data_IF_548648393431
#
_entry.id   IF_548648393431
#
_cell.length_a   1.000
_cell.length_b   1.000
_cell.length_c   1.000
_cell.angle_alpha   90.00
_cell.angle_beta   90.00
_cell.angle_gamma   90.00
#
_symmetry.space_group_name_H-M   'P 1'
#
loop_
_entity.id
_entity.type
_entity.pdbx_description
1 polymer ?
#
# COMPACT_ATOMS: atom_id res chain seq x y z
N UNK A 1 7.12 -28.63 3.48
CA UNK A 1 8.67 -28.46 3.01
C UNK A 1 8.94 -26.92 2.35
N UNK A 2 9.53 -26.51 2.87
CA UNK A 2 9.76 -25.14 2.22
C UNK A 2 10.76 -24.99 1.38
N UNK A 3 10.42 -24.39 -0.05
CA UNK A 3 11.47 -24.15 -1.09
C UNK A 3 11.56 -22.69 -1.11
N UNK A 4 13.22 -22.76 -0.92
CA UNK A 4 14.08 -21.48 -1.02
C UNK A 4 14.93 -21.71 -1.67
N UNK A 5 15.04 -20.11 -2.69
CA UNK A 5 16.07 -19.91 -3.39
C UNK A 5 17.18 -19.91 -2.34
N UNK A 6 18.21 -20.58 -3.27
CA UNK A 6 19.69 -21.07 -2.34
C UNK A 6 20.72 -19.45 -2.49
N UNK A 7 20.65 -19.96 -1.06
CA UNK A 7 21.87 -18.53 -1.19
C UNK A 7 22.59 -19.28 -0.42
N UNK A 8 24.32 -18.68 -0.73
CA UNK A 8 25.51 -19.05 -0.01
C UNK A 8 25.54 -19.63 1.73
N UNK A 9 24.75 -18.86 2.44
CA UNK A 9 24.20 -19.11 3.89
C UNK A 9 23.40 -20.41 4.01
N UNK A 10 22.39 -20.75 2.89
CA UNK A 10 21.80 -21.87 2.84
C UNK A 10 22.42 -23.28 2.33
N UNK A 11 23.17 -23.01 1.38
CA UNK A 11 24.23 -24.13 1.08
C UNK A 11 25.26 -24.58 1.60
N UNK A 12 25.71 -24.05 2.66
CA UNK A 12 26.77 -24.27 3.97
C UNK A 12 26.27 -25.49 4.68
N UNK A 13 24.32 -25.20 4.68
CA UNK A 13 23.49 -25.98 5.87
C UNK A 13 23.57 -27.71 5.39
N UNK A 14 24.53 -28.73 5.92
CA UNK A 14 24.11 -29.79 5.96
C UNK A 14 22.66 -30.31 5.79
N UNK A 15 22.24 -29.95 6.24
CA UNK A 15 20.88 -30.86 5.75
C UNK A 15 19.89 -30.14 4.51
N UNK A 16 20.65 -28.96 4.20
CA UNK A 16 19.72 -28.49 2.96
C UNK A 16 20.83 -29.13 2.04
N UNK A 17 19.53 -29.43 0.49
CA UNK A 17 19.91 -30.39 -0.61
C UNK A 17 19.01 -29.49 -1.74
N UNK A 18 20.24 -29.27 -2.65
CA UNK A 18 19.72 -28.90 -3.83
C UNK A 18 18.25 -29.82 -4.59
N UNK A 19 17.36 -29.27 -5.03
CA UNK A 19 16.44 -29.96 -5.40
C UNK A 19 16.82 -30.66 -7.17
N UNK A 20 17.63 -30.07 -7.85
CA UNK A 20 18.25 -30.07 -9.23
C UNK A 20 19.23 -31.74 -9.25
N UNK A 21 19.84 -31.47 -8.20
CA UNK A 21 20.73 -32.53 -7.53
C UNK A 21 20.19 -34.10 -7.26
N UNK A 22 18.68 -33.93 -6.40
CA UNK A 22 18.17 -34.83 -5.71
C UNK A 22 17.01 -35.71 -7.15
N UNK A 23 17.00 -34.69 -8.00
CA UNK A 23 16.67 -35.24 -9.11
C UNK A 23 17.73 -36.05 -10.31
N UNK A 24 18.51 -35.86 -9.81
CA UNK A 24 19.59 -36.60 -10.88
C UNK A 24 19.79 -38.02 -10.64
N UNK A 25 19.95 -38.05 -9.26
CA UNK A 25 19.79 -39.79 -8.83
C UNK A 25 19.11 -40.14 -7.72
N UNK A 26 18.52 -41.31 -8.19
CA UNK A 26 17.56 -42.13 -7.07
C UNK A 26 18.47 -42.66 -5.71
N UNK A 27 19.56 -42.26 -5.72
CA UNK A 27 20.53 -42.58 -4.21
C UNK A 27 20.49 -41.48 -3.49
N UNK A 28 20.05 -41.90 -2.09
CA UNK A 28 19.93 -41.02 -1.53
C UNK A 28 21.19 -40.89 -0.17
N UNK A 29 22.09 -42.15 -0.23
CA UNK A 29 23.11 -41.95 0.47
C UNK A 29 23.57 -40.69 0.60
N UNK A 30 24.17 -40.15 -0.99
CA UNK A 30 24.89 -38.62 -0.60
C UNK A 30 24.29 -37.85 0.32
N UNK A 31 22.97 -37.75 0.32
CA UNK A 31 22.58 -36.45 0.80
C UNK A 31 21.98 -36.48 2.05
N UNK A 32 22.09 -37.77 2.59
CA UNK A 32 22.29 -38.11 3.79
C UNK A 32 23.69 -38.15 4.68
N UNK A 33 24.21 -38.77 3.53
CA UNK A 33 25.89 -38.36 4.67
C UNK A 33 26.16 -37.11 5.02
N UNK A 34 25.76 -36.25 3.63
CA UNK A 34 26.50 -34.77 3.82
C UNK A 34 25.53 -34.09 5.14
N UNK A 35 24.50 -34.87 5.39
CA UNK A 35 23.34 -34.21 6.25
C UNK A 35 24.13 -34.52 7.67
N UNK A 36 25.42 -35.51 8.06
CA UNK A 36 25.62 -36.19 9.21
C UNK A 36 24.84 -37.03 9.38
N UNK A 37 24.09 -38.21 8.80
CA UNK A 37 23.73 -39.38 8.79
C UNK A 37 24.70 -40.51 8.39
N UNK A 38 24.80 -41.46 9.44
CA UNK A 38 26.14 -42.19 9.01
C UNK A 38 25.45 -43.73 9.22
N UNK A 39 24.37 -44.16 9.33
CA UNK A 39 23.85 -45.24 9.21
C UNK A 39 22.07 -45.44 9.57
N UNK A 40 21.14 -46.31 9.21
CA UNK A 40 20.27 -46.75 9.42
C UNK A 40 19.49 -46.38 10.66
N UNK A 41 20.20 -46.60 12.31
CA UNK A 41 19.88 -46.86 13.63
C UNK A 41 19.46 -44.85 13.90
N UNK A 42 20.15 -44.21 12.76
CA UNK A 42 20.20 -42.66 13.20
C UNK A 42 18.35 -41.94 12.98
N UNK A 43 17.86 -41.85 14.36
CA UNK A 43 16.22 -41.51 14.59
C UNK A 43 15.95 -40.43 13.45
N UNK A 44 16.58 -39.63 12.38
CA UNK A 44 16.29 -39.09 11.33
C UNK A 44 16.60 -39.75 9.87
N UNK A 45 17.54 -40.93 10.07
CA UNK A 45 17.17 -41.47 8.69
C UNK A 45 15.58 -41.74 8.09
N UNK A 46 14.96 -42.35 8.56
CA UNK A 46 13.70 -42.22 7.83
C UNK A 46 12.95 -41.12 7.58
N UNK A 47 13.00 -40.41 8.30
CA UNK A 47 12.63 -38.86 7.86
C UNK A 47 13.09 -38.12 6.70
N UNK A 48 14.44 -38.36 6.54
CA UNK A 48 15.07 -37.71 5.37
C UNK A 48 15.02 -38.81 4.50
N UNK A 49 14.75 -39.88 4.20
CA UNK A 49 14.22 -40.62 3.22
C UNK A 49 13.28 -40.39 2.47
N UNK A 50 11.76 -40.99 3.42
CA UNK A 50 10.99 -40.36 3.26
C UNK A 50 10.50 -38.90 2.28
N UNK A 51 11.45 -37.78 3.02
CA UNK A 51 11.18 -36.52 1.99
C UNK A 51 12.15 -36.70 1.07
N UNK A 52 13.02 -37.07 0.76
CA UNK A 52 13.50 -37.33 -0.81
C UNK A 52 12.65 -38.26 -1.54
N UNK A 53 12.38 -39.58 -0.87
CA UNK A 53 11.21 -39.83 -1.63
C UNK A 53 10.09 -39.37 -2.76
N UNK A 54 9.37 -38.64 -1.73
CA UNK A 54 7.74 -37.63 -1.64
C UNK A 54 8.53 -36.23 -2.57
N UNK A 55 9.68 -35.72 -2.49
CA UNK A 55 10.72 -34.99 -3.38
C UNK A 55 10.64 -35.47 -5.38
N UNK A 56 11.18 -36.64 -5.07
CA UNK A 56 11.15 -37.49 -5.94
C UNK A 56 9.87 -37.77 -6.94
N UNK A 57 8.99 -38.22 -5.92
CA UNK A 57 7.60 -38.54 -6.21
C UNK A 57 6.56 -37.32 -6.93
N UNK A 58 7.25 -36.18 -7.34
CA UNK A 58 6.95 -35.10 -7.64
C UNK A 58 6.88 -35.30 -9.13
N UNK A 59 7.53 -35.97 -10.14
CA UNK A 59 7.57 -36.04 -11.26
C UNK A 59 6.84 -37.20 -11.48
N UNK A 60 5.94 -38.19 -10.84
CA UNK A 60 4.72 -39.10 -11.05
C UNK A 60 3.68 -38.14 -11.18
N UNK A 61 3.64 -36.53 -10.78
CA UNK A 61 2.12 -35.89 -10.55
C UNK A 61 1.82 -35.78 -11.89
N UNK A 62 0.86 -36.21 -12.50
CA UNK A 62 -0.12 -36.36 -13.37
C UNK A 62 -0.61 -34.78 -13.80
N UNK A 63 -0.22 -34.15 -14.51
CA UNK A 63 -0.92 -32.99 -14.82
C UNK A 63 -2.29 -33.46 -16.39
N UNK A 64 -3.17 -33.02 -15.44
CA UNK A 64 -4.38 -32.70 -16.34
C UNK A 64 -4.08 -31.99 -17.83
N UNK A 65 -4.34 -31.75 -18.55
CA UNK A 65 -3.65 -31.17 -19.92
C UNK A 65 -5.11 -31.29 -20.95
N UNK A 66 -6.33 -30.67 -20.79
CA UNK A 66 -7.23 -30.59 -21.68
C UNK A 66 -6.75 -29.53 -22.88
N UNK A 67 -6.76 -30.32 -24.30
CA UNK A 67 -6.61 -29.64 -25.53
C UNK A 67 -7.80 -29.22 -26.43
N UNK A 68 -7.94 -28.08 -25.95
CA UNK A 68 -9.37 -27.49 -26.76
C UNK A 68 -8.92 -27.54 -28.06
N UNK A 69 -10.45 -27.36 -28.55
CA UNK A 69 -9.98 -27.18 -30.32
C UNK A 69 -10.13 -26.01 -31.02
N UNK A 70 -8.99 -26.35 -32.07
CA UNK A 70 -9.19 -24.83 -32.84
C UNK A 70 -10.23 -24.48 -33.21
N UNK A 71 -11.56 -24.48 -33.86
CA UNK A 71 -12.69 -24.16 -33.67
C UNK A 71 -13.22 -23.33 -33.06
N UNK A 72 -13.33 -23.59 -31.75
CA UNK A 72 -13.24 -22.54 -30.48
C UNK A 72 -12.81 -20.75 -30.86
N UNK A 73 -13.50 -20.46 -30.66
CA UNK A 73 -13.52 -18.83 -30.97
C UNK A 73 -12.79 -18.56 -30.07
N UNK A 74 -11.83 -17.20 -29.47
CA UNK A 74 -10.78 -16.96 -28.63
C UNK A 74 -11.73 -16.33 -27.30
N UNK A 75 -13.12 -15.90 -27.79
CA UNK A 75 -14.39 -15.42 -26.54
C UNK A 75 -14.34 -16.56 -25.66
N UNK A 76 -15.17 -18.21 -25.87
CA UNK A 76 -15.36 -19.10 -25.64
C UNK A 76 -13.50 -19.83 -24.65
N UNK A 77 -12.45 -19.69 -25.64
CA UNK A 77 -11.09 -19.77 -24.91
C UNK A 77 -11.02 -19.00 -23.61
N UNK A 78 -11.36 -17.80 -23.67
CA UNK A 78 -11.22 -17.25 -22.83
C UNK A 78 -12.11 -17.22 -21.75
N UNK A 79 -13.17 -17.73 -21.83
CA UNK A 79 -14.66 -18.33 -20.97
C UNK A 79 -13.93 -19.61 -19.88
N UNK A 80 -13.89 -20.09 -21.19
CA UNK A 80 -13.10 -21.33 -20.21
C UNK A 80 -12.08 -21.12 -18.84
N UNK A 81 -10.99 -20.27 -19.93
CA UNK A 81 -9.55 -20.03 -19.20
C UNK A 81 -10.33 -19.09 -17.79
N UNK A 82 -11.36 -18.76 -17.85
CA UNK A 82 -12.10 -17.70 -16.89
C UNK A 82 -12.26 -18.49 -15.40
N UNK A 83 -13.32 -19.44 -16.24
CA UNK A 83 -14.26 -20.20 -15.88
C UNK A 83 -13.15 -21.56 -14.81
N UNK A 84 -12.23 -21.84 -15.02
CA UNK A 84 -11.00 -22.69 -14.71
C UNK A 84 -9.99 -21.84 -13.59
N UNK A 85 -10.03 -21.03 -13.79
CA UNK A 85 -8.71 -20.03 -12.77
C UNK A 85 -9.81 -19.44 -11.51
N UNK A 86 -11.13 -19.39 -12.13
CA UNK A 86 -12.15 -19.18 -10.77
C UNK A 86 -12.01 -19.88 -9.21
N UNK A 87 -12.16 -21.62 -9.75
CA UNK A 87 -12.23 -22.53 -8.71
C UNK A 87 -10.52 -22.70 -8.42
N UNK A 88 -9.97 -22.54 -8.29
CA UNK A 88 -8.62 -23.28 -8.18
C UNK A 88 -7.36 -22.19 -7.49
N UNK A 89 -6.38 -22.30 -7.66
CA UNK A 89 -5.43 -20.78 -7.23
C UNK A 89 -6.08 -19.89 -7.75
N UNK A 90 -6.56 -19.01 -7.40
CA UNK A 90 -7.55 -17.95 -8.33
C UNK A 90 -6.68 -16.55 -8.68
N UNK A 91 -6.47 -16.34 -10.02
CA UNK A 91 -5.63 -15.60 -10.66
C UNK A 91 -6.91 -14.12 -10.12
N UNK A 92 -5.71 -12.61 -10.00
CA UNK A 92 -7.25 -11.55 -9.86
C UNK A 92 -7.63 -11.90 -11.04
N UNK A 93 -9.32 -10.84 -10.22
CA UNK A 93 -10.22 -10.69 -11.40
C UNK A 93 -9.58 -9.77 -12.53
N UNK A 94 -8.36 -8.52 -12.25
CA UNK A 94 -7.52 -8.14 -13.17
C UNK A 94 -7.09 -8.65 -14.27
N UNK A 95 -6.31 -10.09 -13.84
CA UNK A 95 -6.31 -10.77 -14.58
C UNK A 95 -6.79 -11.63 -15.97
N UNK A 96 -8.09 -11.81 -15.00
CA UNK A 96 -9.19 -12.32 -16.08
C UNK A 96 -9.41 -11.22 -17.01
N UNK A 97 -9.63 -9.73 -16.44
CA UNK A 97 -9.76 -8.85 -17.30
C UNK A 97 -8.97 -8.61 -18.35
N UNK A 98 -7.49 -8.85 -18.44
CA UNK A 98 -6.62 -8.12 -19.13
C UNK A 98 -6.39 -9.24 -20.28
N UNK A 99 -6.94 -10.95 -19.29
CA UNK A 99 -6.90 -12.03 -20.60
C UNK A 99 -8.43 -11.48 -21.61
N UNK A 100 -8.98 -11.53 -21.15
CA UNK A 100 -10.68 -10.92 -22.24
C UNK A 100 -10.23 -9.63 -22.81
N UNK A 101 -9.59 -8.12 -22.82
CA UNK A 101 -9.59 -7.37 -22.63
C UNK A 101 -8.13 -7.61 -24.23
N UNK A 102 -7.02 -8.48 -24.16
CA UNK A 102 -6.14 -8.66 -25.06
C UNK A 102 -6.83 -9.61 -26.30
N UNK A 103 -7.52 -10.55 -25.74
CA UNK A 103 -7.92 -11.47 -26.77
C UNK A 103 -8.75 -10.45 -28.25
N UNK A 104 -9.53 -9.16 -27.46
CA UNK A 104 -10.15 -8.24 -28.79
C UNK A 104 -9.64 -7.11 -29.21
N UNK A 105 -8.54 -6.67 -28.40
CA UNK A 105 -7.69 -5.91 -28.32
C UNK A 105 -6.27 -6.34 -28.89
N UNK A 106 -5.85 -6.72 -29.81
CA UNK A 106 -4.30 -7.13 -29.68
C UNK A 106 -3.42 -5.85 -29.32
N UNK A 107 -2.07 -6.49 -28.90
CA UNK A 107 -1.26 -5.66 -28.64
C UNK A 107 -1.15 -4.45 -27.40
N UNK A 108 -2.66 -4.48 -27.34
CA UNK A 108 -3.22 -3.15 -26.07
C UNK A 108 -2.30 -3.90 -24.53
N UNK A 109 -1.80 -5.20 -24.35
CA UNK A 109 -0.87 -5.40 -23.21
C UNK A 109 0.02 -4.27 -22.94
N UNK A 110 1.12 -3.93 -24.28
CA UNK A 110 2.11 -3.12 -24.34
C UNK A 110 1.68 -2.09 -23.97
N UNK A 111 0.48 -1.49 -24.61
CA UNK A 111 0.07 -0.27 -24.81
C UNK A 111 -0.21 -0.05 -23.14
N UNK A 112 -0.96 -0.70 -22.35
CA UNK A 112 -1.65 -0.47 -20.92
C UNK A 112 -0.33 -0.51 -20.18
N UNK A 113 1.04 -1.17 -20.22
CA UNK A 113 2.53 -1.54 -20.00
C UNK A 113 3.06 -0.19 -20.09
N UNK A 114 2.89 0.87 -21.04
CA UNK A 114 3.51 1.76 -21.40
C UNK A 114 2.74 2.84 -21.04
N UNK A 115 1.60 3.07 -20.45
CA UNK A 115 1.19 4.21 -19.99
C UNK A 115 2.14 3.77 -18.44
N UNK A 116 1.70 2.73 -17.92
CA UNK A 116 2.38 1.91 -16.30
C UNK A 116 3.22 2.46 -15.99
N UNK A 117 4.27 2.47 -17.60
CA UNK A 117 5.25 2.81 -16.92
C UNK A 117 6.07 4.36 -16.97
N UNK A 118 5.58 5.16 -17.58
CA UNK A 118 4.88 6.71 -18.49
C UNK A 118 4.76 7.33 -16.67
N UNK A 119 3.55 6.79 -15.57
CA UNK A 119 3.03 7.14 -14.49
C UNK A 119 3.87 6.77 -13.60
N UNK A 120 5.15 5.48 -13.53
CA UNK A 120 5.69 5.28 -12.54
C UNK A 120 7.04 6.16 -13.03
N UNK A 121 7.42 6.78 -13.84
CA UNK A 121 8.66 7.40 -14.51
C UNK A 121 8.58 8.83 -13.40
N UNK A 122 6.71 9.19 -13.44
CA UNK A 122 6.02 10.53 -12.57
C UNK A 122 6.14 9.89 -10.64
N UNK A 123 6.69 8.91 -10.29
CA UNK A 123 7.00 8.46 -9.09
C UNK A 123 5.66 7.99 -8.45
N UNK A 124 4.58 7.52 -9.56
CA UNK A 124 3.50 6.57 -9.37
C UNK A 124 3.66 4.94 -9.90
N UNK A 125 4.52 3.75 -9.30
CA UNK A 125 4.14 3.10 -9.53
C UNK A 125 3.37 2.52 -9.33
N UNK A 126 2.35 2.73 -10.24
CA UNK A 126 0.63 1.46 -10.03
C UNK A 126 0.52 0.36 -10.49
N UNK A 127 -0.30 -0.86 -9.64
CA UNK A 127 -0.52 -1.98 -10.65
C UNK A 127 -1.36 -2.17 -11.46
N UNK A 128 -0.96 -2.88 -12.78
CA UNK A 128 -1.59 -2.73 -13.83
C UNK A 128 -3.40 -2.85 -13.39
N UNK A 129 -3.44 -3.78 -12.80
CA UNK A 129 -4.84 -4.02 -12.38
C UNK A 129 -5.78 -2.66 -11.93
N UNK A 130 -5.05 -1.68 -11.16
CA UNK A 130 -5.91 -0.46 -11.48
C UNK A 130 -5.82 0.18 -12.44
N UNK A 131 -4.97 0.56 -13.08
CA UNK A 131 -5.52 1.19 -14.70
C UNK A 131 -6.60 0.12 -15.69
N UNK A 132 -6.26 -1.12 -15.37
CA UNK A 132 -7.77 -1.62 -15.93
C UNK A 132 -8.89 -1.18 -14.92
N UNK A 133 -8.87 -1.21 -14.11
CA UNK A 133 -10.27 -0.74 -13.01
C UNK A 133 -10.49 0.30 -13.62
N UNK A 134 -9.79 1.34 -13.71
CA UNK A 134 -9.80 2.81 -14.18
C UNK A 134 -10.32 2.86 -15.79
N UNK A 135 -10.07 1.87 -16.63
CA UNK A 135 -10.39 1.60 -18.08
C UNK A 135 -11.84 1.26 -17.87
N UNK A 136 -12.43 0.86 -16.94
CA UNK A 136 -13.53 -0.08 -16.58
C UNK A 136 -14.51 1.08 -16.12
N UNK A 137 -14.19 1.82 -14.98
CA UNK A 137 -14.84 3.03 -14.41
C UNK A 137 -15.37 3.59 -15.61
N UNK A 138 -14.18 4.21 -16.68
CA UNK A 138 -14.33 5.25 -18.02
C UNK A 138 -15.48 4.13 -19.16
N UNK A 139 -15.43 3.29 -19.41
CA UNK A 139 -15.87 2.35 -20.35
C UNK A 139 -17.59 1.80 -19.63
N UNK A 140 -17.58 2.16 -18.34
CA UNK A 140 -19.01 1.51 -18.04
C UNK A 140 -19.69 2.14 -17.04
N UNK A 141 -18.81 2.97 -16.13
CA UNK A 141 -19.58 3.80 -15.07
C UNK A 141 -19.04 2.91 -13.95
N UNK A 142 -18.76 1.48 -13.73
CA UNK A 142 -18.68 0.61 -12.46
C UNK A 142 -16.67 0.26 -12.55
N UNK A 143 -16.31 -0.42 -11.59
CA UNK A 143 -15.50 -0.57 -11.29
C UNK A 143 -15.05 -2.49 -11.90
N UNK A 144 -16.14 -3.15 -12.21
CA UNK A 144 -16.06 -4.68 -12.05
C UNK A 144 -15.71 -5.11 -13.28
N UNK A 145 -14.91 -5.83 -13.46
CA UNK A 145 -14.96 -7.18 -14.45
C UNK A 145 -15.19 -7.75 -15.30
N UNK A 146 -16.48 -8.25 -14.58
CA UNK A 146 -17.50 -9.17 -14.99
C UNK A 146 -18.17 -8.79 -16.46
N UNK A 147 -18.78 -7.71 -16.64
CA UNK A 147 -19.00 -7.14 -17.89
C UNK A 147 -17.91 -6.51 -18.95
N UNK A 148 -16.79 -6.88 -18.91
CA UNK A 148 -15.80 -6.71 -19.72
C UNK A 148 -15.46 -7.39 -20.86
N UNK A 149 -16.23 -8.65 -21.14
CA UNK A 149 -16.61 -9.72 -21.86
C UNK A 149 -17.81 -9.06 -23.21
N UNK A 150 -18.44 -7.94 -22.32
CA UNK A 150 -19.91 -7.65 -23.23
C UNK A 150 -19.18 -6.15 -23.83
N UNK A 151 -17.52 -5.57 -23.71
CA UNK A 151 -17.41 -4.61 -24.56
C UNK A 151 -16.68 -5.10 -25.38
N UNK A 152 -17.02 -4.41 -27.00
CA UNK A 152 -16.46 -3.73 -28.29
C UNK A 152 -14.88 -3.48 -28.11
N UNK A 153 -14.21 -3.75 -28.83
CA UNK A 153 -12.60 -2.73 -29.19
C UNK A 153 -12.77 -1.96 -29.29
N UNK A 154 -14.01 -0.73 -29.71
CA UNK A 154 -14.10 0.36 -30.51
C UNK A 154 -14.46 1.35 -28.83
N UNK A 155 -15.14 0.36 -28.27
CA UNK A 155 -15.04 1.01 -26.87
C UNK A 155 -13.99 1.23 -25.45
N UNK A 156 -13.45 -0.16 -26.14
CA UNK A 156 -12.11 -0.40 -24.60
C UNK A 156 -11.07 0.79 -25.42
N UNK A 157 -11.17 1.08 -26.32
CA UNK A 157 -9.82 1.96 -26.68
C UNK A 157 -10.61 3.55 -26.73
N UNK A 158 -11.70 3.35 -27.05
CA UNK A 158 -12.07 5.33 -26.38
C UNK A 158 -11.82 5.05 -25.00
N UNK A 159 -12.75 4.42 -24.16
CA UNK A 159 -12.39 4.55 -22.45
C UNK A 159 -10.86 4.65 -22.20
N UNK A 160 -10.29 3.70 -22.91
CA UNK A 160 -8.96 3.51 -22.49
C UNK A 160 -7.86 5.01 -22.44
N UNK A 161 -8.13 5.53 -23.82
CA UNK A 161 -7.86 7.15 -24.21
C UNK A 161 -8.28 8.43 -22.82
N UNK A 162 -9.77 7.94 -22.65
CA UNK A 162 -10.29 9.09 -21.19
C UNK A 162 -9.73 8.47 -20.46
N UNK A 163 -9.46 7.12 -20.05
CA UNK A 163 -8.99 6.77 -18.75
C UNK A 163 -7.56 6.96 -18.63
N UNK A 164 -6.70 7.08 -19.45
CA UNK A 164 -5.23 7.85 -19.40
C UNK A 164 -5.60 9.55 -19.11
N UNK A 165 -6.45 10.29 -19.60
CA UNK A 165 -6.36 11.72 -19.29
C UNK A 165 -6.87 11.43 -18.13
N UNK A 166 -7.73 10.88 -17.55
CA UNK A 166 -8.37 11.23 -15.85
C UNK A 166 -7.49 10.99 -15.21
N UNK A 167 -6.57 9.70 -15.26
CA UNK A 167 -5.39 9.15 -14.32
C UNK A 167 -4.24 10.39 -14.18
N UNK A 168 -4.22 11.19 -15.49
CA UNK A 168 -3.23 12.07 -15.31
C UNK A 168 -3.58 13.47 -14.44
N UNK A 169 -4.70 13.74 -14.97
CA UNK A 169 -6.05 14.34 -13.97
C UNK A 169 -5.52 14.30 -12.49
N UNK A 170 -6.00 12.93 -12.02
CA UNK A 170 -6.05 12.36 -10.73
C UNK A 170 -4.74 12.73 -10.15
N UNK A 171 -2.94 12.09 -10.79
CA UNK A 171 -2.33 12.22 -10.33
C UNK A 171 -1.56 13.91 -9.83
N UNK A 172 -1.83 14.70 -10.98
CA UNK A 172 -1.99 16.41 -10.89
C UNK A 172 -2.34 16.80 -10.14
N UNK A 173 -3.61 16.31 -9.92
CA UNK A 173 -4.55 16.61 -8.47
C UNK A 173 -3.87 16.20 -7.07
N UNK A 174 -3.57 15.07 -7.26
CA UNK A 174 -2.90 14.69 -5.73
C UNK A 174 -1.78 15.34 -5.54
N UNK A 175 -0.94 16.07 -6.54
CA UNK A 175 0.17 16.32 -6.22
C UNK A 175 0.15 17.70 -5.66
N UNK A 176 -0.69 18.66 -6.27
CA UNK A 176 -0.87 19.85 -6.87
C UNK A 176 -1.25 20.38 -5.45
N UNK A 177 -2.62 19.85 -5.38
CA UNK A 177 -3.90 20.35 -4.24
C UNK A 177 -3.59 19.45 -2.63
N UNK A 178 -3.32 18.40 -3.42
CA UNK A 178 -3.08 17.20 -1.96
C UNK A 178 -2.03 16.87 -1.14
N UNK A 179 -0.93 17.03 -2.05
CA UNK A 179 0.37 16.94 -1.65
C UNK A 179 0.56 16.01 -1.44
N UNK A 180 0.08 14.96 -2.04
CA UNK A 180 0.62 13.34 -2.11
C UNK A 180 1.50 12.97 -3.41
N UNK A 181 2.79 13.13 -3.05
CA UNK A 181 3.56 12.64 -4.52
C UNK A 181 3.84 11.37 -4.44
N UNK A 182 3.37 10.48 -3.91
CA UNK A 182 3.73 8.90 -3.96
C UNK A 182 2.62 8.14 -3.62
N UNK A 183 2.68 7.26 -4.16
CA UNK A 183 1.27 6.07 -3.73
C UNK A 183 1.37 5.08 -2.19
N UNK A 184 2.93 5.95 -1.51
CA UNK A 184 3.28 5.28 -0.16
C UNK A 184 2.17 5.93 0.42
N UNK A 185 1.97 6.94 0.31
CA UNK A 185 1.09 8.46 0.99
C UNK A 185 -0.81 8.27 1.10
N UNK A 186 -0.93 7.39 -0.32
CA UNK A 186 -2.39 7.16 -0.25
C UNK A 186 -2.71 5.55 0.97
N UNK A 187 -4.34 5.96 1.09
CA UNK A 187 -4.70 5.23 2.10
C UNK A 187 -5.36 4.07 0.99
N UNK A 188 -5.33 4.13 -0.03
CA UNK A 188 -5.85 3.17 -0.99
C UNK A 188 -5.85 4.31 -2.59
N UNK A 189 -5.01 3.25 -3.39
CA UNK A 189 -5.43 3.33 -5.03
C UNK A 189 -6.38 4.15 -5.53
N UNK A 190 -7.47 3.39 -4.96
CA UNK A 190 -8.81 3.77 -5.55
C UNK A 190 -9.78 5.25 -5.71
N UNK A 191 -8.82 5.99 -4.43
CA UNK A 191 -9.12 7.37 -4.40
C UNK A 191 -8.47 7.85 -5.78
N UNK A 192 -7.51 7.61 -6.92
CA UNK A 192 -7.37 7.71 -7.87
C UNK A 192 -8.29 7.75 -8.91
N UNK A 193 -9.16 6.69 -9.02
CA UNK A 193 -9.98 5.96 -9.63
C UNK A 193 -11.57 7.04 -9.93
N UNK A 194 -11.45 7.42 -8.67
CA UNK A 194 -12.78 8.60 -8.15
C UNK A 194 -12.05 9.99 -8.80
N UNK A 195 -11.19 10.64 -8.56
CA UNK A 195 -10.40 11.84 -8.94
C UNK A 195 -10.57 11.91 -10.19
N UNK A 196 -10.03 10.73 -11.30
CA UNK A 196 -9.96 10.42 -12.86
C UNK A 196 -11.62 10.47 -13.42
N UNK A 197 -12.18 9.94 -12.68
CA UNK A 197 -13.63 10.04 -13.13
C UNK A 197 -14.62 11.32 -13.12
N UNK A 198 -14.38 11.51 -11.62
CA UNK A 198 -14.88 12.85 -11.23
C UNK A 198 -14.43 14.16 -12.15
N UNK A 199 -13.00 14.07 -12.28
CA UNK A 199 -12.32 14.96 -13.14
C UNK A 199 -12.68 15.07 -14.56
N UNK A 200 -13.06 13.99 -15.37
CA UNK A 200 -13.56 13.84 -16.41
C UNK A 200 -15.36 14.08 -16.61
N UNK A 201 -15.65 13.65 -15.69
CA UNK A 201 -17.42 14.44 -15.37
C UNK A 201 -17.37 15.95 -15.53
N UNK A 202 -16.56 16.47 -14.98
CA UNK A 202 -16.54 18.06 -15.20
C UNK A 202 -15.70 18.39 -16.43
N UNK A 203 -15.32 17.56 -17.25
CA UNK A 203 -14.32 18.14 -18.11
C UNK A 203 -13.01 18.87 -18.00
N UNK A 204 -12.59 18.33 -17.16
CA UNK A 204 -11.29 18.94 -16.39
C UNK A 204 -11.54 20.22 -16.16
N UNK A 205 -12.58 20.81 -15.85
CA UNK A 205 -12.59 22.21 -15.36
C UNK A 205 -13.42 22.57 -14.03
N UNK A 206 -12.71 22.39 -13.13
CA UNK A 206 -13.13 22.81 -11.82
C UNK A 206 -13.85 24.16 -11.33
N UNK A 207 -14.56 24.18 -10.48
CA UNK A 207 -14.47 26.06 -10.17
C UNK A 207 -13.83 25.30 -8.81
N UNK A 208 -13.47 27.05 -8.10
CA UNK A 208 -12.58 26.81 -7.29
C UNK A 208 -13.20 26.32 -6.09
N UNK A 209 -14.49 26.51 -5.76
CA UNK A 209 -15.66 25.55 -4.99
C UNK A 209 -15.44 24.22 -4.99
N UNK A 210 -15.40 23.53 -5.94
CA UNK A 210 -15.76 22.14 -6.45
C UNK A 210 -13.81 21.86 -6.15
N UNK A 211 -13.03 22.83 -6.83
CA UNK A 211 -11.66 21.70 -5.97
C UNK A 211 -11.30 21.98 -4.61
N UNK A 212 -11.76 22.91 -4.21
CA UNK A 212 -11.84 23.25 -2.90
C UNK A 212 -12.52 21.57 -1.73
N UNK A 213 -13.31 21.69 -2.20
CA UNK A 213 -14.72 20.60 -1.86
C UNK A 213 -13.81 18.99 -2.39
N UNK A 214 -13.31 18.98 -3.07
CA UNK A 214 -12.98 17.57 -4.25
C UNK A 214 -11.35 17.14 -3.53
N UNK A 215 -10.66 18.55 -3.01
CA UNK A 215 -9.60 17.82 -1.78
C UNK A 215 -9.74 18.51 -0.38
N UNK A 216 -10.58 18.83 0.16
CA UNK A 216 -11.69 18.24 1.43
C UNK A 216 -11.87 16.70 1.28
N UNK A 217 -12.69 16.36 0.42
CA UNK A 217 -12.99 14.96 0.16
C UNK A 217 -11.98 14.03 0.47
N UNK A 218 -11.22 14.28 -0.77
CA UNK A 218 -9.62 13.49 -0.95
C UNK A 218 -8.75 13.12 0.42
N UNK A 219 -8.29 14.13 0.77
CA UNK A 219 -7.70 14.27 2.08
C UNK A 219 -8.51 13.17 3.34
N UNK A 220 -10.14 13.55 3.65
CA UNK A 220 -10.32 12.73 4.49
C UNK A 220 -11.16 11.57 4.24
N UNK A 221 -11.22 10.97 3.02
CA UNK A 221 -10.85 9.77 2.23
C UNK A 221 -10.09 8.80 2.70
N UNK A 222 -8.58 9.62 2.35
CA UNK A 222 -7.61 9.62 2.44
C UNK A 222 -7.03 8.91 4.25
N UNK A 223 -7.69 9.95 5.23
CA UNK A 223 -7.31 9.71 6.61
C UNK A 223 -8.47 8.86 7.21
N UNK A 224 -9.19 8.93 6.38
CA UNK A 224 -10.61 7.74 7.42
C UNK A 224 -10.27 6.24 6.99
N UNK A 225 -9.47 6.21 5.87
CA UNK A 225 -9.20 5.13 5.16
C UNK A 225 -10.31 4.35 4.31
N UNK A 226 -11.16 5.13 3.58
CA UNK A 226 -12.34 5.13 3.32
C UNK A 226 -12.71 3.66 2.02
N UNK A 227 -11.92 3.23 1.45
CA UNK A 227 -11.90 2.19 0.73
C UNK A 227 -10.99 0.94 1.66
N UNK A 228 -10.33 1.37 2.79
CA UNK A 228 -9.79 0.13 3.50
C UNK A 228 -10.92 -1.03 4.82
N UNK A 229 -11.90 -0.27 4.51
CA UNK A 229 -13.05 -1.11 5.57
C UNK A 229 -14.24 -1.88 4.28
N UNK A 230 -14.56 -2.46 4.62
CA UNK A 230 -15.69 -3.23 3.95
C UNK A 230 -15.48 -3.68 2.11
N UNK A 231 -16.47 -3.86 1.52
CA UNK A 231 -16.24 -4.04 0.16
C UNK A 231 -15.22 -2.97 -0.54
N UNK A 232 -14.31 -3.05 -1.14
CA UNK A 232 -13.50 -1.93 -1.33
C UNK A 232 -14.20 -1.46 -2.89
N UNK A 233 -14.37 -2.25 -4.03
CA UNK A 233 -14.91 -2.59 -5.07
C UNK A 233 -15.97 -1.77 -5.36
N UNK A 234 -17.29 -2.38 -4.10
CA UNK A 234 -18.55 -1.90 -3.53
C UNK A 234 -18.73 -0.09 -3.29
N UNK A 235 -17.45 0.41 -2.60
CA UNK A 235 -17.91 1.48 -1.62
C UNK A 235 -17.39 1.79 -3.35
N UNK A 236 -16.13 1.67 -4.01
CA UNK A 236 -16.05 2.66 -5.40
C UNK A 236 -17.02 2.89 -6.51
N UNK A 237 -17.60 1.27 -6.66
CA UNK A 237 -18.65 1.61 -7.19
C UNK A 237 -19.98 2.64 -7.28
N UNK A 238 -19.89 3.02 -5.36
CA UNK A 238 -20.86 3.54 -4.78
C UNK A 238 -20.15 5.53 -5.47
N UNK A 239 -19.30 5.83 -5.33
CA UNK A 239 -18.70 6.76 -5.92
C UNK A 239 -18.82 7.36 -7.53
N UNK A 240 -18.63 6.28 -8.22
CA UNK A 240 -18.47 5.89 -9.26
C UNK A 240 -20.08 6.21 -9.63
N UNK A 241 -20.93 5.57 -8.94
CA UNK A 241 -22.96 5.59 -9.71
C UNK A 241 -22.62 7.12 -8.92
N UNK A 242 -22.74 7.64 -8.15
CA UNK A 242 -22.80 9.01 -7.66
C UNK A 242 -22.56 9.77 -8.84
N UNK A 243 -21.28 10.11 -9.39
CA UNK A 243 -20.63 11.29 -10.41
C UNK A 243 -21.17 11.11 -11.77
N UNK A 244 -21.53 9.38 -12.10
CA UNK A 244 -22.16 8.99 -13.56
C UNK A 244 -23.85 9.63 -12.83
N UNK A 245 -24.42 9.67 -12.14
CA UNK A 245 -25.78 10.54 -12.33
C UNK A 245 -25.72 12.27 -11.87
N UNK A 246 -24.49 12.40 -11.66
CA UNK A 246 -24.19 14.18 -12.20
C UNK A 246 -24.38 15.16 -10.54
N UNK A 247 -23.59 13.86 -9.47
CA UNK A 247 -23.49 14.10 -8.31
C UNK A 247 -22.42 15.07 -7.97
N UNK A 248 -22.68 16.11 -6.93
CA UNK A 248 -21.74 17.13 -6.45
C UNK A 248 -20.64 16.19 -5.56
N UNK A 249 -19.64 16.92 -4.70
CA UNK A 249 -19.15 16.77 -4.86
C UNK A 249 -19.37 16.40 -2.97
N UNK A 250 -20.26 17.58 -2.42
CA UNK A 250 -20.95 17.01 -1.04
C UNK A 250 -21.64 15.98 -1.12
N UNK A 251 -22.08 15.03 -2.15
CA UNK A 251 -22.83 14.03 -2.18
C UNK A 251 -21.71 13.09 -1.97
N UNK A 252 -20.48 13.10 -2.02
CA UNK A 252 -19.15 12.37 -1.89
C UNK A 252 -18.66 11.91 -0.66
N UNK A 253 -18.95 13.55 0.15
CA UNK A 253 -18.81 13.98 1.24
C UNK A 253 -19.72 13.57 2.33
N UNK A 254 -21.17 13.12 1.63
CA UNK A 254 -22.10 12.83 2.73
C UNK A 254 -22.32 11.16 2.58
N UNK A 255 -21.45 10.38 1.80
CA UNK A 255 -21.25 9.07 1.74
C UNK A 255 -20.21 8.48 2.67
N UNK A 256 -19.09 9.31 2.77
CA UNK A 256 -18.35 9.50 3.83
C UNK A 256 -18.69 9.49 5.34
N UNK A 257 -19.50 10.63 5.50
CA UNK A 257 -19.94 11.20 6.67
C UNK A 257 -20.97 9.59 7.07
N UNK A 258 -21.67 9.19 5.66
CA UNK A 258 -22.75 7.87 6.34
C UNK A 258 -21.75 6.39 6.44
N UNK A 259 -20.58 6.66 5.99
CA UNK A 259 -19.15 5.44 6.44
C UNK A 259 -18.87 5.26 7.57
N UNK A 260 -18.73 6.98 7.97
CA UNK A 260 -17.71 7.21 9.45
C UNK A 260 -18.33 7.74 10.51
N UNK A 261 -19.45 8.21 10.09
CA UNK A 261 -20.06 9.51 11.07
C UNK A 261 -19.71 10.79 10.97
N UNK A 262 -19.08 10.76 11.75
CA UNK A 262 -18.17 12.25 12.37
C UNK A 262 -16.99 12.48 11.64
N UNK A 263 -16.55 13.60 10.69
CA UNK A 263 -15.36 13.55 9.86
C UNK A 263 -14.34 14.37 10.58
N UNK A 264 -14.69 14.78 11.72
CA UNK A 264 -13.40 15.25 12.35
C UNK A 264 -12.56 14.15 13.12
N UNK A 265 -11.14 14.24 12.90
CA UNK A 265 -10.41 13.36 13.35
C UNK A 265 -10.46 13.75 15.22
N UNK A 266 -10.26 12.69 15.39
CA UNK A 266 -10.58 13.13 17.25
C UNK A 266 -9.12 12.55 17.88
N UNK A 267 -8.66 12.32 19.25
CA UNK A 267 -7.62 12.41 19.54
C UNK A 267 -7.13 10.74 20.04
N UNK A 268 -8.97 10.29 20.18
CA UNK A 268 -9.13 8.45 20.48
C UNK A 268 -8.72 7.96 18.82
N UNK A 269 -8.93 8.46 18.10
CA UNK A 269 -9.36 7.41 16.71
C UNK A 269 -7.62 7.37 16.73
N UNK A 270 -6.54 8.41 17.00
CA UNK A 270 -5.33 8.34 16.93
C UNK A 270 -4.91 6.55 18.00
N UNK A 271 -5.49 6.63 19.07
CA UNK A 271 -4.80 5.57 20.13
C UNK A 271 -5.00 4.45 19.58
N UNK A 272 -3.55 3.76 19.91
CA UNK A 272 -3.29 2.23 19.48
C UNK A 272 -3.05 1.92 18.31
N UNK A 273 -3.11 3.02 17.06
CA UNK A 273 -2.47 3.34 15.33
C UNK A 273 -1.32 2.59 15.69
N UNK A 274 -0.89 2.23 14.38
CA UNK A 274 0.66 2.35 14.31
C UNK A 274 0.74 2.87 12.36
N UNK A 275 2.41 2.16 12.32
CA UNK A 275 2.99 3.13 11.12
C UNK A 275 2.17 2.56 10.09
N UNK A 276 0.83 1.06 9.94
CA UNK A 276 0.58 1.29 8.70
C UNK A 276 -1.07 2.03 8.30
N UNK A 277 -1.28 2.89 9.42
CA UNK A 277 -2.17 3.61 9.63
C UNK A 277 -2.73 4.92 8.51
N UNK A 278 -3.89 4.78 8.27
CA UNK A 278 -4.07 6.13 6.97
C UNK A 278 -3.68 7.47 7.98
N UNK A 279 -4.06 7.70 8.88
CA UNK A 279 -3.90 8.60 10.03
C UNK A 279 -2.12 8.38 9.86
N UNK A 280 -1.62 7.81 9.88
CA UNK A 280 -0.15 8.29 10.17
C UNK A 280 0.55 8.79 8.81
N UNK A 281 -0.08 8.18 7.59
CA UNK A 281 0.17 9.08 6.00
C UNK A 281 -0.22 10.25 6.14
N UNK A 282 -1.52 10.40 6.81
CA UNK A 282 -2.43 12.03 7.11
C UNK A 282 -1.16 13.00 8.01
N UNK A 283 -0.59 12.10 8.92
CA UNK A 283 0.70 13.07 9.71
C UNK A 283 1.72 13.62 9.46
N UNK A 284 2.33 12.76 7.97
CA UNK A 284 3.16 13.08 7.28
C UNK A 284 2.81 14.45 6.14
N UNK A 285 1.59 14.11 5.91
CA UNK A 285 1.12 15.47 4.98
C UNK A 285 0.85 16.35 5.39
N UNK A 286 0.58 16.16 6.88
CA UNK A 286 0.25 17.65 7.69
C UNK A 286 1.45 18.39 8.07
N UNK A 287 2.13 17.92 8.65
CA UNK A 287 3.25 17.89 8.94
C UNK A 287 4.67 18.74 8.17
N UNK A 288 4.54 17.87 6.76
CA UNK A 288 5.51 18.61 5.43
C UNK A 288 5.16 20.02 5.28
N UNK A 289 3.21 19.81 5.10
CA UNK A 289 2.73 21.42 4.75
C UNK A 289 2.94 22.48 6.23
N UNK A 290 3.48 22.53 7.36
CA UNK A 290 3.27 22.50 8.55
C UNK A 290 4.77 22.94 8.61
N UNK A 291 5.20 22.73 7.26
CA UNK A 291 7.19 22.88 7.23
C UNK A 291 8.30 22.34 8.01
N UNK A 292 7.18 20.61 8.43
CA UNK A 292 8.44 19.99 9.11
C UNK A 292 9.83 19.43 8.44
N UNK A 293 10.88 19.73 9.60
CA UNK A 293 12.48 19.14 8.79
C UNK A 293 12.99 18.70 9.54
N UNK A 294 13.68 17.79 8.90
CA UNK A 294 14.94 17.10 9.28
C UNK A 294 15.34 17.44 10.89
N UNK A 295 15.66 17.51 12.02
CA UNK A 295 16.15 17.67 12.84
C UNK A 295 17.98 18.21 12.65
N UNK A 296 18.68 17.63 12.11
CA UNK A 296 20.18 17.43 11.66
C UNK A 296 20.18 18.40 10.13
N UNK A 297 19.80 18.33 9.29
CA UNK A 297 20.21 18.21 8.16
C UNK A 297 19.25 19.42 7.20
N UNK A 298 18.47 19.80 8.29
CA UNK A 298 17.25 20.95 8.15
C UNK A 298 16.40 21.31 6.70
N UNK A 299 16.55 19.78 5.76
CA UNK A 299 15.65 19.72 4.79
C UNK A 299 14.21 19.18 4.99
N UNK A 300 13.04 20.01 4.58
CA UNK A 300 12.04 19.16 4.35
C UNK A 300 11.73 17.62 4.76
N UNK A 301 10.82 17.16 5.46
CA UNK A 301 10.67 15.76 5.91
C UNK A 301 10.21 15.11 4.34
N UNK A 302 11.06 14.11 4.15
CA UNK A 302 10.73 13.29 2.55
C UNK A 302 10.72 12.06 2.48
N UNK A 303 10.01 11.48 1.98
CA UNK A 303 10.09 9.89 1.58
C UNK A 303 11.57 9.46 0.92
N UNK A 304 11.88 8.48 1.34
CA UNK A 304 13.19 7.25 1.47
C UNK A 304 13.23 7.45 0.14
N UNK A 305 14.02 7.61 -1.25
CA UNK A 305 13.97 7.55 -2.12
C UNK A 305 15.59 6.01 -2.60
N UNK A 306 15.44 5.92 -1.02
CA UNK A 306 16.53 4.28 -1.32
C UNK A 306 15.59 2.79 -1.96
N UNK A 307 15.87 2.91 -3.31
CA UNK A 307 15.30 1.68 -4.01
C UNK A 307 13.85 1.91 -4.61
N UNK A 308 13.00 0.87 -5.32
CA UNK A 308 11.90 1.07 -6.04
C UNK A 308 10.86 1.48 -5.16
N UNK A 309 10.93 1.84 -3.94
CA UNK A 309 9.60 1.81 -3.30
C UNK A 309 10.02 2.59 -2.02
N UNK A 310 9.11 3.68 -2.24
CA UNK A 310 9.72 5.09 -1.65
C UNK A 310 8.99 4.83 -0.05
N UNK A 311 9.44 5.00 1.18
CA UNK A 311 9.07 4.89 2.66
C UNK A 311 9.12 6.12 3.38
N UNK A 312 8.22 6.15 4.46
CA UNK A 312 8.71 6.78 5.12
C UNK A 312 9.22 6.59 6.31
N UNK A 313 10.40 7.62 6.82
CA UNK A 313 11.57 7.24 7.33
C UNK A 313 10.99 7.87 9.16
N UNK A 314 11.10 7.51 9.94
CA UNK A 314 10.45 7.55 11.11
C UNK A 314 11.62 7.30 12.18
N UNK A 315 11.30 7.77 13.58
CA UNK A 315 11.98 7.83 15.03
C UNK A 315 11.15 7.68 15.53
N UNK A 316 11.06 6.40 16.93
CA UNK A 316 10.10 6.51 18.09
C UNK A 316 10.90 7.53 19.13
N UNK A 317 10.31 9.25 19.23
CA UNK A 317 10.67 9.17 20.61
C UNK A 317 10.71 9.44 21.90
N UNK A 318 10.26 8.43 22.35
CA UNK A 318 10.50 7.27 23.06
C UNK A 318 11.06 5.89 22.26
N UNK A 319 12.46 5.82 22.58
CA UNK A 319 13.10 4.60 21.79
C UNK A 319 12.24 3.40 22.51
N UNK A 320 12.24 2.56 21.59
CA UNK A 320 12.01 1.31 22.63
C UNK A 320 12.48 0.29 23.29
N UNK A 321 13.83 0.75 23.16
CA UNK A 321 14.79 0.14 24.12
C UNK A 321 14.53 0.47 25.69
N UNK A 322 14.01 2.14 25.72
CA UNK A 322 13.71 2.60 26.85
C UNK A 322 12.75 2.18 27.46
N UNK A 323 11.27 1.99 26.82
CA UNK A 323 10.09 1.48 27.19
C UNK A 323 10.12 -0.10 27.76
N UNK A 324 10.92 -0.55 26.82
CA UNK A 324 10.91 -2.22 26.69
C UNK A 324 10.61 -3.03 28.38
N UNK A 325 11.00 -2.10 29.53
CA UNK A 325 10.71 -2.82 30.74
C UNK A 325 9.53 -2.30 31.72
N UNK A 326 8.70 -1.39 31.01
CA UNK A 326 7.71 -0.61 31.41
C UNK A 326 6.44 -0.81 30.49
N UNK A 327 6.22 -0.91 29.12
CA UNK A 327 5.26 -1.59 28.19
C UNK A 327 5.77 -1.58 27.08
N UNK A 328 4.74 -2.31 26.38
CA UNK A 328 4.92 -3.63 24.99
C UNK A 328 5.20 -2.51 23.86
N UNK A 329 5.94 -3.73 23.27
CA UNK A 329 6.00 -3.06 22.07
C UNK A 329 5.50 -2.55 20.86
N UNK A 330 3.74 -2.98 21.35
CA UNK A 330 2.69 -2.47 20.75
C UNK A 330 2.48 -0.98 21.07
N UNK A 331 2.56 -0.71 22.03
CA UNK A 331 2.52 0.39 22.89
C UNK A 331 3.14 1.58 22.26
N UNK A 332 4.65 0.73 22.12
CA UNK A 332 5.80 1.68 21.63
C UNK A 332 5.65 1.95 20.37
N UNK A 333 4.82 0.94 19.51
CA UNK A 333 4.67 1.06 18.32
C UNK A 333 3.31 2.35 17.95
N UNK A 334 2.84 3.00 18.68
CA UNK A 334 1.86 4.42 18.26
C UNK A 334 2.50 4.85 17.55
N UNK A 335 1.38 5.43 16.98
CA UNK A 335 1.95 6.47 16.30
C UNK A 335 2.47 7.97 16.48
N UNK A 336 1.78 8.08 17.54
CA UNK A 336 1.76 9.64 18.68
C UNK A 336 3.07 9.36 19.04
N UNK A 337 3.96 8.29 19.17
CA UNK A 337 5.41 8.36 19.66
C UNK A 337 6.64 8.32 18.37
N UNK A 338 5.79 8.65 16.86
CA UNK A 338 6.73 8.57 15.44
C UNK A 338 6.95 9.91 15.59
N UNK A 339 7.94 10.27 15.12
CA UNK A 339 8.15 11.54 14.51
C UNK A 339 8.80 10.88 13.14
N UNK A 340 8.85 12.35 12.52
CA UNK A 340 9.47 11.84 10.91
C UNK A 340 10.51 12.83 10.86
N UNK A 341 11.92 11.98 10.48
CA UNK A 341 13.46 12.03 10.63
C UNK A 341 13.82 11.44 9.90
N UNK A 342 14.67 12.06 9.37
CA UNK A 342 15.96 11.10 8.71
C UNK A 342 16.99 10.42 8.85
N UNK A 343 17.06 9.24 8.20
CA UNK A 343 17.80 7.76 8.92
C UNK A 343 19.11 8.30 9.38
N UNK A 344 19.57 9.28 9.11
CA UNK A 344 21.04 9.87 9.59
C UNK A 344 20.96 10.39 11.56
N UNK A 345 19.43 11.11 11.39
CA UNK A 345 19.21 11.80 12.34
C UNK A 345 18.78 10.44 13.08
N UNK A 346 17.75 9.77 12.86
CA UNK A 346 17.66 8.26 13.74
C UNK A 346 18.69 7.90 14.37
N UNK A 347 19.75 7.44 13.44
CA UNK A 347 20.99 6.50 14.11
C UNK A 347 21.78 7.36 14.85
N UNK A 348 21.65 8.86 15.14
CA UNK A 348 22.18 9.98 15.45
C UNK A 348 21.86 9.84 16.91
N UNK A 349 20.55 9.97 17.30
CA UNK A 349 19.93 9.90 18.61
C UNK A 349 19.84 8.75 19.33
N UNK A 350 19.49 7.40 18.67
CA UNK A 350 19.93 5.99 18.80
C UNK A 350 19.16 5.29 19.82
N UNK A 351 19.54 4.71 20.94
CA UNK A 351 18.29 4.64 21.70
C UNK A 351 18.22 5.88 23.43
N UNK A 352 18.91 6.80 23.00
CA UNK A 352 19.07 8.18 24.22
C UNK A 352 17.36 8.29 24.49
N UNK A 353 17.10 8.27 25.90
CA UNK A 353 15.73 9.20 26.29
C UNK A 353 15.41 10.14 26.12
N UNK A 354 13.86 10.27 25.59
CA UNK A 354 13.60 12.05 24.96
C UNK A 354 14.17 13.19 25.91
N UNK A 355 13.99 12.99 27.32
CA UNK A 355 14.32 13.69 28.22
C UNK A 355 16.07 14.34 28.39
N UNK A 356 16.83 13.59 27.39
CA UNK A 356 18.44 13.65 27.00
C UNK A 356 18.68 14.14 26.30
N UNK A 357 18.09 13.87 25.18
CA UNK A 357 18.41 14.23 23.95
C UNK A 357 17.36 15.35 23.13
N UNK A 358 15.97 15.37 23.70
CA UNK A 358 15.44 16.85 23.29
C UNK A 358 15.48 17.94 23.61
N UNK A 359 15.40 18.18 25.09
CA UNK A 359 16.13 19.48 25.25
C UNK A 359 17.37 20.52 24.78
N UNK A 360 18.42 19.66 25.01
CA UNK A 360 19.66 20.41 24.20
C UNK A 360 19.16 20.90 22.09
N UNK A 361 18.35 19.93 21.50
CA UNK A 361 17.92 19.81 20.54
C UNK A 361 17.02 21.06 20.39
N UNK A 362 16.12 21.23 21.08
CA UNK A 362 15.31 22.09 21.76
C UNK A 362 15.81 23.91 21.67
N UNK A 363 17.07 24.07 22.44
CA UNK A 363 18.14 24.82 22.82
C UNK A 363 18.69 24.76 21.24
N UNK A 364 18.83 24.60 20.51
CA UNK A 364 19.75 24.67 19.31
C UNK A 364 18.71 25.36 18.04
N UNK A 365 17.43 24.60 18.14
CA UNK A 365 16.34 24.89 17.02
C UNK A 365 15.19 25.28 17.17
N UNK A 366 14.77 25.59 18.33
CA UNK A 366 13.75 26.54 19.14
C UNK A 366 12.30 25.26 19.43
N UNK A 367 11.65 25.79 19.76
CA UNK A 367 10.25 24.45 20.16
C UNK A 367 9.71 25.02 18.29
N UNK A 368 9.51 25.50 17.83
CA UNK A 368 8.67 25.53 16.53
C UNK A 368 8.92 24.62 15.59
N UNK A 369 10.58 23.95 15.83
CA UNK A 369 11.01 22.67 15.17
C UNK A 369 10.23 21.45 15.42
N UNK A 370 9.85 21.41 16.48
CA UNK A 370 9.07 20.29 17.03
C UNK A 370 7.88 20.29 16.78
N UNK A 371 6.90 21.65 17.32
CA UNK A 371 5.76 22.29 17.25
C UNK A 371 5.06 21.73 15.39
N UNK A 372 5.87 21.65 14.42
CA UNK A 372 5.60 21.35 13.44
C UNK A 372 5.30 20.05 13.40
N UNK A 373 5.59 19.07 14.30
CA UNK A 373 5.47 17.70 14.10
C UNK A 373 4.29 17.28 15.33
N UNK A 374 4.19 18.77 15.92
CA UNK A 374 3.45 18.14 16.94
C UNK A 374 4.02 17.36 18.44
N UNK A 375 4.98 17.76 18.46
CA UNK A 375 5.84 16.79 19.82
C UNK A 375 5.77 17.78 20.80
N UNK A 376 5.08 17.50 22.04
CA UNK A 376 5.46 18.00 23.42
C UNK A 376 6.81 18.29 24.00
N UNK A 377 7.54 19.58 24.38
CA UNK A 377 8.96 19.60 24.62
C UNK A 377 8.97 19.74 26.36
N UNK A 378 7.57 19.81 27.00
CA UNK A 378 7.81 20.66 28.13
C UNK A 378 8.21 19.12 29.04
N UNK A 379 9.58 19.12 30.54
CA UNK A 379 10.07 18.45 30.85
C UNK A 379 9.79 17.40 31.79
N UNK A 380 8.63 17.40 32.07
CA UNK A 380 7.54 16.92 33.00
C UNK A 380 6.52 15.68 31.82
N UNK A 381 6.81 15.83 30.57
CA UNK A 381 6.01 14.75 29.57
C UNK A 381 7.51 14.23 28.60
N UNK A 382 8.56 14.14 29.36
CA UNK A 382 9.73 13.70 28.65
C UNK A 382 10.20 12.21 29.22
N UNK A 383 10.08 12.35 30.73
CA UNK A 383 10.48 10.81 31.36
C UNK A 383 9.45 9.88 30.56
N UNK A 384 9.71 8.63 31.23
CA UNK A 384 9.98 7.33 30.99
C UNK A 384 8.05 7.40 31.13
N UNK A 385 8.42 7.56 32.92
CA UNK A 385 6.70 7.66 33.69
C UNK A 385 5.43 8.18 33.21
N UNK A 386 5.89 9.30 32.59
CA UNK A 386 5.16 10.49 32.17
C UNK A 386 4.35 10.04 30.42
N UNK A 387 5.31 8.65 30.21
CA UNK A 387 4.90 8.14 28.26
C UNK A 387 3.37 8.66 27.93
N UNK A 388 2.75 8.25 29.19
CA UNK A 388 0.93 7.79 28.89
C UNK A 388 0.58 9.11 28.58
N UNK A 389 0.90 10.15 29.45
CA UNK A 389 0.53 11.83 29.33
C UNK A 389 1.10 12.20 28.30
N UNK A 390 2.55 12.26 27.90
CA UNK A 390 3.17 12.24 26.95
C UNK A 390 2.20 11.93 25.11
N UNK A 391 1.69 10.90 25.54
CA UNK A 391 0.84 10.33 24.11
C UNK A 391 -0.49 10.91 24.39
N UNK A 392 -1.04 11.23 25.27
CA UNK A 392 -2.39 11.64 25.28
C UNK A 392 -2.10 12.87 25.01
N UNK A 393 -1.26 13.89 25.08
CA UNK A 393 -1.20 15.31 24.89
C UNK A 393 -0.58 15.03 23.62
N UNK A 394 0.33 14.56 22.94
CA UNK A 394 0.64 14.97 21.38
C UNK A 394 -0.62 14.62 20.77
N UNK A 395 -1.19 13.55 21.28
CA UNK A 395 -2.52 12.99 20.30
C UNK A 395 -3.46 14.12 20.33
N UNK A 396 -4.01 14.64 21.15
CA UNK A 396 -4.78 15.70 21.04
C UNK A 396 -4.03 17.17 19.92
N UNK A 397 -2.87 17.04 20.10
CA UNK A 397 -2.13 18.79 19.14
C UNK A 397 -2.08 18.07 18.15
N UNK A 398 -1.97 16.36 17.49
CA UNK A 398 -1.67 15.83 16.02
C UNK A 398 -3.56 16.01 15.70
N UNK A 399 -4.17 15.68 16.38
CA UNK A 399 -5.92 15.67 15.80
C UNK A 399 -6.09 17.09 15.48
N UNK A 400 -5.64 18.21 16.31
CA UNK A 400 -5.76 19.75 15.90
C UNK A 400 -5.17 19.51 14.53
N UNK A 401 -3.69 19.80 14.16
CA UNK A 401 -3.08 20.01 13.04
C UNK A 401 -3.79 18.97 11.80
N UNK A 402 -4.38 18.00 12.66
CA UNK A 402 -5.02 17.26 11.17
C UNK A 402 -6.37 17.67 10.71
N UNK A 403 -7.17 18.30 11.53
CA UNK A 403 -8.14 18.78 10.79
C UNK A 403 -8.10 20.50 10.56
N UNK A 404 -6.89 21.52 10.75
CA UNK A 404 -6.66 21.97 10.14
C UNK A 404 -5.75 21.98 8.89
N UNK A 405 -4.98 21.11 8.65
CA UNK A 405 -4.46 20.54 7.53
C UNK A 405 -5.37 20.15 6.25
N UNK A 406 -6.80 19.02 6.59
CA UNK A 406 -7.62 18.80 5.68
C UNK A 406 -8.71 20.32 5.45
N UNK A 407 -8.90 21.07 6.58
CA UNK A 407 -9.73 22.36 6.24
C UNK A 407 -11.08 21.49 6.24
N UNK A 408 -11.87 22.85 6.53
CA UNK A 408 -13.36 22.39 6.99
C UNK A 408 -14.13 21.74 5.78
N UNK A 409 -15.19 21.21 6.02
CA UNK A 409 -15.88 20.43 4.98
C UNK A 409 -16.66 21.70 4.09
N UNK A 410 -17.48 23.24 4.49
CA UNK A 410 -17.92 23.79 3.87
C UNK A 410 -16.99 24.70 3.81
#
# INVERSE_FOLDING_TARGET
MTFVVATRKLEQLPHWVKVSEVFKTDNDAPFLKRAGISGFDDPRYEKYSQRLARLRGIRKYVYRMDVLERTLSYDEVTEIFVRVNSLGAKLRSSDLALAQITAKWRHSLQTFQDFQKACAKTGFDLDLGLHLKNLMAFATGQSRFQIVGSLNVEKLQKAWKEACDGMEFALNFLCSNLGIDSPALLSSPFLLVVLAYFGHSRNYALSNDEARQLRYWALMANAKGRFSRGSSETILDQDLANIRQGGAVSELIDRLRLQFGRLDITAEELEGRNQRSALFKTMFLAFRAAGAKDWRSHLTIALDHSGAQHRLQFHHIFPKAVLKTSFTAREADDIANLAFIGGKTNRAISDKAPAVYLPPLVDQLGEPAFAAQCIPVEASLLEVESYKAFLLERRKRIAAALNTFVGPAD
#
